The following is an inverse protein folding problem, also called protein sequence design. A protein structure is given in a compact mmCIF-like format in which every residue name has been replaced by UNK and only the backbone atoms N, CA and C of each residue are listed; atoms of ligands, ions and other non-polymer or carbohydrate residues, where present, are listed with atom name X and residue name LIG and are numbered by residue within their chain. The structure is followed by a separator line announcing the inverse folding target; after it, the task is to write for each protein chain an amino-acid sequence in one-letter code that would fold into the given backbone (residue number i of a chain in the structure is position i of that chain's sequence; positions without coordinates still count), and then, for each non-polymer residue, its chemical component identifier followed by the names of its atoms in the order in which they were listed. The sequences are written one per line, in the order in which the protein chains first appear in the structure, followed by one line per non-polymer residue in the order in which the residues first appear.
data_IF_504743436027
#
_entry.id   IF_504743436027
#
_cell.length_a   1.000
_cell.length_b   1.000
_cell.length_c   1.000
_cell.angle_alpha   90.00
_cell.angle_beta   90.00
_cell.angle_gamma   90.00
#
_symmetry.space_group_name_H-M   'P 1'
#
loop_
_entity.id
_entity.type
_entity.pdbx_description
1 polymer ?
#
# COMPACT_ATOMS: atom_id res chain seq x y z
N UNK A 1 61.31 5.22 22.89
CA UNK A 1 60.68 6.35 22.45
C UNK A 1 60.18 6.08 20.92
N UNK A 2 60.53 5.64 20.17
CA UNK A 2 59.54 5.12 18.94
C UNK A 2 58.54 4.44 18.91
N UNK A 3 58.24 3.78 20.27
CA UNK A 3 56.86 3.03 19.91
C UNK A 3 56.12 3.59 20.62
N UNK A 4 56.30 4.62 21.89
CA UNK A 4 55.37 4.88 22.37
C UNK A 4 54.73 6.42 21.36
N UNK A 5 55.60 6.87 20.67
CA UNK A 5 54.96 7.82 19.07
C UNK A 5 54.01 7.05 18.39
N UNK A 6 54.69 6.15 18.28
CA UNK A 6 53.92 5.64 17.28
C UNK A 6 52.44 4.79 17.53
N UNK A 7 52.15 4.40 18.59
CA UNK A 7 50.78 4.38 19.72
C UNK A 7 49.95 5.76 19.82
N UNK A 8 50.69 6.76 19.36
CA UNK A 8 49.82 8.04 20.05
C UNK A 8 49.49 8.56 18.82
N UNK A 9 50.20 8.44 17.38
CA UNK A 9 50.28 8.21 16.07
C UNK A 9 48.51 7.50 15.71
N UNK A 10 48.81 6.30 16.06
CA UNK A 10 47.47 5.70 16.04
C UNK A 10 46.84 5.83 16.35
N UNK A 11 46.24 6.34 17.36
CA UNK A 11 45.42 6.59 18.33
C UNK A 11 44.70 8.14 18.21
N UNK A 12 45.62 8.98 17.74
CA UNK A 12 44.73 10.09 16.93
C UNK A 12 44.66 9.80 15.66
N UNK A 13 45.19 9.07 14.57
CA UNK A 13 44.41 8.91 13.63
C UNK A 13 42.97 8.00 13.47
N UNK A 14 42.67 7.66 14.67
CA UNK A 14 41.45 6.47 15.05
C UNK A 14 40.79 7.21 15.60
N UNK A 15 40.83 8.23 16.17
CA UNK A 15 39.90 9.55 16.60
C UNK A 15 39.68 10.28 15.48
N UNK A 16 40.74 10.73 14.50
CA UNK A 16 39.92 11.46 13.13
C UNK A 16 39.31 10.78 12.89
N UNK A 17 39.47 9.31 12.44
CA UNK A 17 38.77 8.85 11.20
C UNK A 17 37.51 8.44 11.67
N UNK A 18 37.01 8.60 13.38
CA UNK A 18 35.78 8.52 13.94
C UNK A 18 35.20 10.17 13.63
N UNK A 19 35.80 11.01 14.00
CA UNK A 19 34.97 12.48 13.67
C UNK A 19 35.12 12.86 12.38
N UNK A 20 35.28 12.26 11.39
CA UNK A 20 35.22 12.97 9.79
C UNK A 20 33.65 12.24 8.61
N UNK A 21 32.55 11.41 10.45
CA UNK A 21 31.45 11.34 9.68
C UNK A 21 30.20 12.16 10.40
N UNK A 22 30.37 13.52 10.50
CA UNK A 22 29.44 14.05 10.56
C UNK A 22 29.22 15.25 9.87
N UNK A 23 27.92 14.59 8.22
CA UNK A 23 27.21 16.07 7.88
C UNK A 23 27.92 17.13 7.10
N UNK A 24 27.55 17.34 5.82
CA UNK A 24 26.75 18.25 5.06
C UNK A 24 25.36 17.94 4.42
N UNK A 25 24.67 18.63 4.51
CA UNK A 25 23.54 18.81 4.55
C UNK A 25 22.71 18.59 2.67
N UNK A 26 21.41 18.56 2.83
CA UNK A 26 20.97 18.67 1.46
C UNK A 26 20.26 17.05 1.39
N UNK A 27 19.14 17.24 1.12
CA UNK A 27 18.06 15.75 1.40
C UNK A 27 18.33 15.23 -0.46
N UNK A 28 19.25 15.04 -0.65
CA UNK A 28 19.28 13.83 -2.24
C UNK A 28 19.34 12.50 -1.87
N UNK A 29 17.50 12.00 -2.19
CA UNK A 29 18.27 11.02 -3.19
C UNK A 29 18.88 9.28 -2.29
N UNK A 30 18.51 8.61 -0.86
CA UNK A 30 18.18 7.67 -0.40
C UNK A 30 17.30 6.36 -1.13
N UNK A 31 18.06 6.19 -2.66
CA UNK A 31 17.23 5.04 -3.66
C UNK A 31 18.61 4.24 -3.57
N UNK A 32 18.87 2.99 -2.77
CA UNK A 32 18.59 1.49 -2.92
C UNK A 32 18.66 0.83 -1.93
N UNK A 33 17.38 0.11 -1.63
CA UNK A 33 17.80 -0.68 -0.74
C UNK A 33 16.26 -1.34 -0.72
N UNK A 34 15.57 -0.54 -0.88
CA UNK A 34 13.85 -0.92 -1.01
C UNK A 34 13.79 -1.83 -2.21
N UNK A 35 13.98 -3.53 -2.02
CA UNK A 35 13.15 -4.54 -2.28
C UNK A 35 12.21 -3.75 -3.45
N UNK A 36 12.17 -4.11 -5.20
CA UNK A 36 11.69 -4.15 -5.97
C UNK A 36 9.94 -4.32 -5.93
N UNK A 37 8.88 -3.77 -4.79
CA UNK A 37 7.93 -4.43 -4.49
C UNK A 37 7.02 -3.37 -5.08
N UNK A 38 6.69 -3.82 -6.03
CA UNK A 38 5.10 -3.65 -6.76
C UNK A 38 4.18 -2.40 -5.84
N UNK A 39 4.58 -1.39 -4.98
CA UNK A 39 3.44 -0.75 -4.57
C UNK A 39 1.88 -1.31 -4.47
N UNK A 40 1.10 -1.92 -5.51
CA UNK A 40 0.04 -2.47 -5.86
C UNK A 40 0.21 -4.00 -6.19
N UNK A 41 1.23 -4.65 -6.01
CA UNK A 41 2.02 -5.99 -5.87
C UNK A 41 2.39 -6.80 -4.84
N UNK A 42 2.85 -6.16 -3.66
CA UNK A 42 3.89 -5.95 -3.07
C UNK A 42 4.06 -7.02 -1.62
N UNK A 43 4.08 -8.64 -2.64
CA UNK A 43 3.92 -9.58 -2.03
C UNK A 43 5.58 -9.69 -1.83
N UNK A 44 6.20 -9.99 -0.68
CA UNK A 44 7.20 -10.60 -0.27
C UNK A 44 7.53 -12.28 -0.89
N UNK A 45 8.71 -11.82 -1.41
CA UNK A 45 9.48 -13.48 -2.10
C UNK A 45 8.67 -14.36 -0.69
N UNK A 46 7.42 -15.66 -1.29
CA UNK A 46 7.67 -16.62 -0.39
C UNK A 46 9.11 -17.28 0.06
N UNK A 47 8.82 -18.05 1.11
CA UNK A 47 10.36 -18.91 1.74
C UNK A 47 10.47 -20.14 1.03
N UNK A 48 9.08 -20.55 0.61
CA UNK A 48 9.20 -21.73 -0.43
C UNK A 48 8.61 -21.50 -1.83
N UNK A 49 9.57 -22.71 -2.59
CA UNK A 49 9.75 -22.57 -4.15
C UNK A 49 8.67 -22.51 -4.97
N UNK A 50 7.64 -23.58 -4.19
CA UNK A 50 6.71 -24.64 -5.09
C UNK A 50 5.29 -23.38 -4.52
N UNK A 51 4.75 -23.30 -3.30
CA UNK A 51 3.97 -22.25 -3.14
C UNK A 51 4.11 -21.11 -3.71
N UNK A 52 5.13 -20.69 -3.60
CA UNK A 52 5.53 -19.37 -4.29
C UNK A 52 5.22 -19.07 -5.63
N UNK A 53 5.55 -20.47 -6.80
CA UNK A 53 5.01 -20.29 -7.97
C UNK A 53 3.81 -20.28 -8.60
N UNK A 54 2.61 -21.19 -7.67
CA UNK A 54 1.30 -21.08 -7.59
C UNK A 54 0.78 -19.85 -7.18
N UNK A 55 1.67 -19.18 -6.55
CA UNK A 55 0.98 -17.69 -5.92
C UNK A 55 0.78 -16.63 -6.91
N UNK A 56 2.36 -16.86 -7.59
CA UNK A 56 2.49 -15.86 -8.57
C UNK A 56 1.58 -16.16 -9.65
N UNK A 57 1.16 -17.41 -10.20
CA UNK A 57 0.35 -17.89 -11.35
C UNK A 57 -1.10 -17.53 -11.01
N UNK A 58 -1.28 -17.61 -9.44
CA UNK A 58 -2.86 -16.94 -9.38
C UNK A 58 -2.80 -15.58 -9.61
N UNK A 59 -1.54 -14.71 -9.08
CA UNK A 59 -1.61 -13.11 -9.27
C UNK A 59 -1.85 -13.12 -10.37
N UNK A 60 -1.05 -13.62 -11.26
CA UNK A 60 -1.09 -13.14 -12.82
C UNK A 60 -2.32 -14.00 -13.49
N UNK A 61 -3.44 -14.61 -13.37
CA UNK A 61 -4.56 -14.75 -13.40
C UNK A 61 -5.44 -13.62 -13.12
N UNK A 62 -5.41 -13.19 -11.98
CA UNK A 62 -5.99 -12.37 -10.88
C UNK A 62 -5.76 -10.90 -11.84
N UNK A 63 -5.13 -10.87 -12.25
CA UNK A 63 -4.06 -9.43 -12.81
C UNK A 63 -5.13 -9.01 -14.42
N UNK A 64 -5.01 -10.48 -15.37
CA UNK A 64 -5.66 -10.51 -15.80
C UNK A 64 -7.26 -10.88 -16.37
N UNK A 65 -7.82 -11.35 -15.24
CA UNK A 65 -8.89 -10.73 -14.66
C UNK A 65 -9.31 -9.73 -14.34
N UNK A 66 -9.00 -8.65 -13.71
CA UNK A 66 -9.35 -7.51 -13.47
C UNK A 66 -8.91 -6.86 -14.79
N UNK A 67 -7.85 -6.64 -15.74
CA UNK A 67 -8.01 -6.04 -17.08
C UNK A 67 -9.19 -6.20 -17.86
N UNK A 68 -9.74 -7.58 -17.72
CA UNK A 68 -10.45 -8.07 -18.48
C UNK A 68 -11.92 -7.78 -18.09
N UNK A 69 -12.40 -7.58 -16.90
CA UNK A 69 -13.61 -6.65 -16.23
C UNK A 69 -13.06 -5.31 -16.58
N UNK A 70 -12.22 -4.67 -16.85
CA UNK A 70 -12.18 -3.45 -16.73
C UNK A 70 -12.17 -3.17 -18.46
N UNK A 71 -12.26 -3.81 -19.05
CA UNK A 71 -12.16 -3.72 -20.96
C UNK A 71 -10.60 -3.22 -21.34
N UNK A 72 -9.82 -3.42 -20.94
CA UNK A 72 -8.47 -2.92 -21.34
C UNK A 72 -7.29 -4.53 -21.23
N UNK A 73 -6.74 -4.20 -22.66
CA UNK A 73 -5.78 -4.89 -22.64
C UNK A 73 -4.45 -5.15 -22.33
N UNK A 74 -4.00 -3.99 -21.59
CA UNK A 74 -2.83 -4.14 -20.89
C UNK A 74 -2.87 -2.71 -19.92
N UNK A 75 -2.42 -3.01 -19.20
CA UNK A 75 -2.25 -1.62 -18.09
C UNK A 75 -1.91 0.00 -18.41
N UNK A 76 -2.69 0.80 -17.98
CA UNK A 76 -2.42 1.91 -18.36
C UNK A 76 -0.92 2.41 -17.87
N UNK A 77 0.21 3.31 -18.85
CA UNK A 77 1.26 3.61 -18.35
C UNK A 77 1.03 5.01 -17.72
N UNK A 78 1.48 5.67 -16.86
CA UNK A 78 1.30 6.40 -15.95
C UNK A 78 2.60 6.79 -15.95
N UNK A 79 2.66 8.26 -17.25
CA UNK A 79 3.60 8.89 -17.03
C UNK A 79 4.09 10.30 -15.81
N UNK A 80 2.92 10.82 -16.05
CA UNK A 80 2.77 11.83 -14.91
C UNK A 80 1.75 12.19 -14.20
N UNK A 81 1.54 11.07 -12.98
CA UNK A 81 0.76 11.68 -12.39
C UNK A 81 -0.02 12.85 -11.89
N UNK A 82 -1.15 12.88 -12.05
CA UNK A 82 -2.09 14.13 -11.42
C UNK A 82 -1.78 14.14 -9.99
N UNK A 83 -1.51 15.60 -9.67
CA UNK A 83 -1.18 15.85 -7.81
C UNK A 83 -2.23 15.36 -7.15
N UNK A 84 -1.55 15.10 -6.06
CA UNK A 84 -2.37 14.12 -5.12
C UNK A 84 -3.77 14.80 -4.51
N UNK A 85 -3.31 16.21 -4.32
CA UNK A 85 -4.04 17.15 -4.06
C UNK A 85 -5.18 17.55 -4.96
N UNK A 86 -4.97 17.55 -5.94
CA UNK A 86 -5.99 17.97 -7.11
C UNK A 86 -6.98 16.70 -7.42
N UNK A 87 -6.78 15.25 -6.95
CA UNK A 87 -7.43 14.02 -7.82
C UNK A 87 -7.95 14.19 -6.29
N UNK A 88 -7.73 14.05 -5.23
CA UNK A 88 -8.30 13.98 -3.93
C UNK A 88 -9.79 15.14 -3.98
N UNK A 89 -9.36 16.21 -4.46
CA UNK A 89 -10.40 17.45 -3.94
C UNK A 89 -11.31 17.22 -5.43
N UNK A 90 -11.13 16.64 -6.46
CA UNK A 90 -11.80 16.42 -7.65
C UNK A 90 -13.05 15.26 -7.37
N UNK A 91 -12.04 14.01 -6.89
CA UNK A 91 -12.64 12.74 -6.47
C UNK A 91 -13.78 13.42 -5.49
N UNK A 92 -13.28 14.22 -4.09
CA UNK A 92 -14.60 14.89 -3.21
C UNK A 92 -15.59 14.91 -4.31
N UNK A 93 -15.04 16.24 -4.76
CA UNK A 93 -16.18 17.30 -5.43
C UNK A 93 -17.56 16.35 -6.37
N UNK A 94 -16.81 15.09 -6.93
CA UNK A 94 -17.75 14.24 -7.69
C UNK A 94 -18.02 13.26 -7.41
N UNK A 95 -18.14 13.22 -5.85
CA UNK A 95 -18.76 11.90 -5.15
C UNK A 95 -18.41 10.80 -5.39
N UNK A 96 -17.39 10.93 -6.21
CA UNK A 96 -16.56 9.42 -6.61
C UNK A 96 -15.42 9.00 -6.16
N UNK A 97 -15.08 9.51 -4.60
CA UNK A 97 -14.35 9.33 -3.88
C UNK A 97 -14.41 9.94 -2.30
N UNK A 98 -14.45 9.41 -1.37
CA UNK A 98 -14.85 9.98 0.38
C UNK A 98 -13.51 9.39 0.65
N UNK A 99 -12.70 10.61 0.77
CA UNK A 99 -11.48 10.55 1.52
C UNK A 99 -11.15 10.43 3.32
N UNK A 100 -10.78 9.53 3.71
CA UNK A 100 -10.66 8.67 5.25
C UNK A 100 -9.80 10.31 5.70
N UNK A 101 -9.74 10.88 7.01
CA UNK A 101 -8.53 11.13 7.48
C UNK A 101 -6.74 10.49 7.60
N UNK A 102 -7.06 9.56 7.32
CA UNK A 102 -5.23 8.64 6.38
C UNK A 102 -5.06 8.82 5.21
N UNK A 103 -5.76 9.69 4.41
CA UNK A 103 -5.60 9.66 2.95
C UNK A 103 -6.09 8.99 2.04
N UNK A 104 -6.40 7.79 2.94
CA UNK A 104 -6.82 6.12 1.42
C UNK A 104 -8.38 7.13 1.34
N UNK A 105 -8.53 6.72 0.22
CA UNK A 105 -9.74 7.10 -0.89
C UNK A 105 -10.33 6.05 -0.27
N UNK A 106 -11.84 5.84 -0.58
CA UNK A 106 -13.24 5.13 -0.40
C UNK A 106 -14.17 5.51 -1.77
N UNK A 107 -14.66 4.65 -2.20
CA UNK A 107 -15.32 4.79 -3.38
C UNK A 107 -16.67 4.62 -2.56
N UNK A 108 -17.35 5.83 -2.80
CA UNK A 108 -18.72 5.97 -2.02
C UNK A 108 -19.93 5.25 -3.25
N UNK A 109 -20.50 4.12 -2.67
CA UNK A 109 -21.66 3.24 -3.29
C UNK A 109 -20.65 2.15 -3.83
N UNK A 110 -20.48 1.25 -3.69
CA UNK A 110 -19.34 0.30 -4.48
C UNK A 110 -20.54 -0.77 -4.32
N UNK A 111 -21.18 -0.80 -5.57
CA UNK A 111 -22.15 -1.58 -6.04
C UNK A 111 -21.85 -3.25 -5.35
N UNK A 112 -20.90 -3.60 -5.01
CA UNK A 112 -20.43 -5.16 -4.14
C UNK A 112 -20.20 -4.85 -2.80
N UNK A 113 -21.16 -4.06 -2.10
CA UNK A 113 -21.41 -4.05 -0.73
C UNK A 113 -22.65 -4.64 -0.33
N UNK A 114 -22.39 -5.91 -0.34
CA UNK A 114 -24.18 -6.88 -0.08
C UNK A 114 -24.84 -6.03 1.19
N UNK A 115 -24.29 -5.15 1.76
CA UNK A 115 -25.14 -5.23 3.52
C UNK A 115 -26.14 -4.58 3.48
N UNK A 116 -26.43 -3.53 2.17
CA UNK A 116 -27.74 -3.05 2.17
C UNK A 116 -29.21 -4.54 1.99
N UNK A 117 -28.35 -5.49 1.18
CA UNK A 117 -29.39 -6.66 0.61
C UNK A 117 -29.59 -8.09 1.46
N UNK A 118 -28.65 -7.85 1.91
CA UNK A 118 -28.19 -9.33 3.15
C UNK A 118 -28.44 -9.47 4.60
N UNK A 119 -29.00 -8.25 5.05
CA UNK A 119 -29.67 -7.60 6.14
C UNK A 119 -31.24 -7.48 6.20
N UNK A 120 -31.64 -7.34 4.80
CA UNK A 120 -33.33 -7.36 4.27
C UNK A 120 -33.75 -8.85 4.36
N UNK A 121 -32.64 -9.80 3.38
CA UNK A 121 -32.96 -11.09 3.62
C UNK A 121 -32.70 -12.18 5.38
N UNK A 122 -32.00 -11.64 6.16
CA UNK A 122 -32.12 -11.94 7.19
C UNK A 122 -33.48 -11.37 8.21
N UNK A 123 -34.09 -10.18 7.52
CA UNK A 123 -35.06 -9.83 8.50
C UNK A 123 -36.50 -10.62 8.33
N UNK A 124 -37.41 -11.02 8.91
CA UNK A 124 -38.97 -11.25 8.81
C UNK A 124 -39.31 -10.29 9.67
N UNK A 125 -40.61 -9.55 8.94
CA UNK A 125 -41.59 -8.97 9.66
C UNK A 125 -42.87 -10.28 10.07
N UNK A 126 -42.99 -9.97 11.30
CA UNK A 126 -44.03 -10.72 11.74
C UNK A 126 -45.62 -9.67 12.19
N UNK A 127 -46.86 -10.39 11.32
CA UNK A 127 -47.71 -9.21 11.86
C UNK A 127 -48.86 -10.41 12.99
N UNK A 128 -48.95 -9.48 13.66
CA UNK A 128 -49.60 -11.09 15.05
C UNK A 128 -51.30 -10.18 14.58
N UNK A 129 -52.12 -10.60 15.02
CA UNK A 129 -53.49 -10.17 15.35
C UNK A 129 -53.99 -10.88 16.78
N UNK A 130 -55.04 -10.05 16.92
CA UNK A 130 -55.31 -9.85 18.62
C UNK A 130 -56.27 -11.14 18.50
N UNK A 131 -56.20 -12.38 19.59
CA UNK A 131 -56.96 -13.01 20.03
C UNK A 131 -58.37 -12.31 20.34
N UNK A 132 -59.54 -13.38 20.23
CA UNK A 132 -60.69 -12.89 21.60
C UNK A 132 -60.26 -13.34 22.80
N UNK A 133 -60.15 -12.67 23.94
CA UNK A 133 -59.76 -13.84 24.99
C UNK A 133 -61.78 -14.61 25.55
N UNK A 134 -61.86 -15.92 26.04
CA UNK A 134 -62.46 -16.64 26.26
C UNK A 134 -63.55 -16.25 27.38
#
# INVERSE_FOLDING_TARGET
MSSWLLRLALFVACVLSIRCTAAPGTEAEAHTASKDTCASCGVAQPEDPESGRLNVDFLEAVKRHILSRLQMRERPNITHPVSRAAMVTALRKLHAGKVREDGRVEIPNLDGHPMSNEVLEESSEIISFAEKGA
#
